data_IF_628742442498
#
_entry.id   IF_628742442498
#
_cell.length_a   1.000
_cell.length_b   1.000
_cell.length_c   1.000
_cell.angle_alpha   90.00
_cell.angle_beta   90.00
_cell.angle_gamma   90.00
#
_symmetry.space_group_name_H-M   'P 1'
#
loop_
_entity.id
_entity.type
_entity.pdbx_description
1 polymer ?
#
# COMPACT_ATOMS: atom_id res chain seq x y z
N UNK A 1 -24.59 27.21 40.02
CA UNK A 1 -23.76 26.41 38.86
C UNK A 1 -23.62 25.10 39.32
N UNK A 2 -24.66 24.21 38.92
CA UNK A 2 -24.52 22.71 39.15
C UNK A 2 -24.91 22.09 37.94
N UNK A 3 -24.57 22.19 36.42
CA UNK A 3 -25.49 21.55 34.90
C UNK A 3 -24.32 21.06 35.27
N UNK A 4 -22.83 21.11 34.66
CA UNK A 4 -21.82 20.34 34.00
C UNK A 4 -21.94 18.76 34.57
N UNK A 5 -22.22 18.65 35.85
CA UNK A 5 -22.09 16.97 36.73
C UNK A 5 -23.13 16.29 36.40
N UNK A 6 -24.25 16.80 35.20
CA UNK A 6 -25.41 15.58 35.57
C UNK A 6 -25.19 15.29 34.18
N UNK A 7 -24.81 15.96 32.62
CA UNK A 7 -24.13 15.81 31.70
C UNK A 7 -23.20 14.75 31.64
N UNK A 8 -22.38 14.28 32.40
CA UNK A 8 -21.16 13.33 32.52
C UNK A 8 -21.80 11.96 32.89
N UNK A 9 -22.94 11.90 33.96
CA UNK A 9 -23.07 10.36 34.23
C UNK A 9 -24.47 10.20 33.37
N UNK A 10 -24.98 11.12 32.87
CA UNK A 10 -25.87 10.45 31.48
C UNK A 10 -25.33 9.26 30.26
N UNK A 11 -23.90 9.96 30.08
CA UNK A 11 -23.21 9.51 28.91
C UNK A 11 -22.41 7.72 29.70
N UNK A 12 -22.84 7.33 30.47
CA UNK A 12 -22.31 6.15 30.99
C UNK A 12 -20.64 5.46 30.48
N UNK A 13 -19.99 6.56 30.94
CA UNK A 13 -18.29 6.54 30.79
C UNK A 13 -17.85 6.03 31.87
N UNK A 14 -18.52 4.73 32.55
CA UNK A 14 -17.86 3.66 33.32
C UNK A 14 -16.95 3.07 32.99
N UNK A 15 -15.99 3.01 32.19
CA UNK A 15 -15.14 1.97 31.00
C UNK A 15 -13.30 2.39 31.47
N UNK A 16 -13.10 1.32 32.20
CA UNK A 16 -11.50 1.45 33.03
C UNK A 16 -10.54 1.82 31.77
N UNK A 17 -9.40 2.33 32.17
CA UNK A 17 -8.12 3.15 31.38
C UNK A 17 -8.22 2.08 30.89
N UNK A 18 -7.62 2.29 29.57
CA UNK A 18 -6.84 1.54 28.71
C UNK A 18 -5.74 2.41 28.32
N UNK A 19 -4.81 2.22 28.49
CA UNK A 19 -3.54 2.59 27.91
C UNK A 19 -3.56 3.13 26.53
N UNK A 20 -3.34 4.38 26.47
CA UNK A 20 -3.71 5.02 25.14
C UNK A 20 -2.31 4.76 24.20
N UNK A 21 -2.27 3.07 23.77
CA UNK A 21 -1.01 2.86 23.39
C UNK A 21 -1.13 3.65 21.64
N UNK A 22 -0.38 4.90 21.13
CA UNK A 22 0.37 5.13 20.00
C UNK A 22 -0.85 5.65 19.31
N UNK A 23 -0.39 6.90 18.72
CA UNK A 23 -1.33 7.84 17.57
C UNK A 23 -1.55 6.57 16.57
N UNK A 24 -2.61 6.61 15.83
CA UNK A 24 -2.61 5.64 14.76
C UNK A 24 -1.62 6.61 13.25
N UNK A 25 -0.83 5.78 12.94
CA UNK A 25 -0.07 6.18 12.33
C UNK A 25 -0.50 6.50 11.02
N UNK A 26 -0.54 7.57 10.75
CA UNK A 26 -1.16 8.53 9.33
C UNK A 26 -0.59 7.63 8.48
N UNK A 27 -0.59 7.02 8.03
CA UNK A 27 -0.23 6.65 6.60
C UNK A 27 -0.82 7.37 5.37
N UNK A 28 0.75 7.62 4.68
CA UNK A 28 0.48 8.49 3.27
C UNK A 28 0.63 7.64 2.12
N UNK A 29 -0.29 8.42 0.78
CA UNK A 29 0.23 7.71 -0.43
C UNK A 29 1.89 7.70 -0.71
N UNK A 30 2.09 8.71 -0.53
CA UNK A 30 3.73 8.99 -0.48
C UNK A 30 4.68 7.93 0.38
N UNK A 31 4.24 7.12 1.36
CA UNK A 31 4.80 6.26 1.86
C UNK A 31 4.41 4.83 0.79
N UNK A 32 3.73 4.60 0.13
CA UNK A 32 4.11 3.34 -0.51
C UNK A 32 4.44 3.48 -1.90
N UNK A 33 4.05 4.51 -2.56
CA UNK A 33 5.13 4.89 -3.75
C UNK A 33 6.47 4.13 -4.29
N UNK A 34 7.40 4.25 -3.29
CA UNK A 34 8.93 3.74 -3.30
C UNK A 34 9.00 2.65 -3.41
N UNK A 35 7.45 1.50 -2.69
CA UNK A 35 7.87 0.56 -3.50
C UNK A 35 7.49 -0.09 -4.66
N UNK A 36 6.35 1.08 -5.19
CA UNK A 36 5.31 0.79 -6.59
C UNK A 36 6.94 1.20 -7.60
N UNK A 37 6.97 2.29 -7.31
CA UNK A 37 8.29 2.53 -8.12
C UNK A 37 9.25 1.41 -8.08
N UNK A 38 10.46 1.16 -7.33
CA UNK A 38 11.17 0.27 -7.08
C UNK A 38 10.42 -1.55 -7.86
N UNK A 39 9.47 -1.46 -7.77
CA UNK A 39 8.80 -2.45 -7.96
C UNK A 39 8.78 -2.78 -9.77
N UNK A 40 8.14 -1.67 -9.97
CA UNK A 40 8.27 -1.29 -11.37
C UNK A 40 9.65 -1.16 -12.25
N UNK A 41 10.43 0.00 -11.55
CA UNK A 41 12.14 -0.28 -12.18
C UNK A 41 12.55 -1.46 -12.16
N UNK A 42 12.52 -2.61 -11.60
CA UNK A 42 12.81 -3.72 -11.84
C UNK A 42 12.42 -4.67 -12.40
N UNK A 43 10.92 -4.79 -12.57
CA UNK A 43 10.33 -5.19 -13.67
C UNK A 43 10.09 -4.47 -15.43
N UNK A 44 10.64 -3.23 -15.00
CA UNK A 44 11.27 -2.46 -16.42
C UNK A 44 12.38 -2.80 -17.12
N UNK A 45 13.51 -3.49 -16.06
CA UNK A 45 14.70 -4.00 -16.43
C UNK A 45 14.82 -5.24 -17.55
N UNK A 46 13.51 -5.76 -17.65
CA UNK A 46 13.28 -7.24 -18.00
C UNK A 46 12.45 -7.17 -18.81
N UNK A 47 11.36 -6.78 -19.02
CA UNK A 47 10.36 -6.49 -19.62
C UNK A 47 9.86 -5.23 -21.10
N UNK A 48 10.36 -4.31 -20.41
CA UNK A 48 10.22 -2.97 -21.01
C UNK A 48 8.70 -2.37 -20.22
N UNK A 49 9.05 -0.61 -20.93
CA UNK A 49 7.97 -0.08 -20.17
C UNK A 49 6.03 -0.27 -20.76
N UNK A 50 6.17 -0.28 -21.40
CA UNK A 50 4.40 -0.57 -21.78
C UNK A 50 4.36 -2.18 -21.39
N UNK A 51 4.86 -2.97 -21.12
CA UNK A 51 4.42 -4.26 -20.42
C UNK A 51 4.39 -4.14 -19.39
N UNK A 52 5.11 -3.60 -18.23
CA UNK A 52 4.84 -3.41 -16.44
C UNK A 52 3.70 -2.29 -16.60
N UNK A 53 3.16 -1.26 -17.81
CA UNK A 53 2.41 -0.34 -17.15
C UNK A 53 1.23 -1.33 -17.37
N UNK A 54 0.84 -2.06 -18.47
CA UNK A 54 -0.17 -2.92 -18.92
C UNK A 54 -0.59 -4.14 -17.48
N UNK A 55 1.10 -4.47 -16.88
CA UNK A 55 0.69 -5.37 -15.79
C UNK A 55 0.03 -4.47 -14.37
N UNK A 56 0.45 -3.23 -14.21
CA UNK A 56 -0.27 -2.86 -13.21
C UNK A 56 -1.42 -2.30 -13.50
N UNK A 57 -2.29 -2.44 -14.58
CA UNK A 57 -3.61 -2.00 -15.09
C UNK A 57 -4.10 -3.06 -15.26
N UNK A 58 -3.72 -4.61 -15.32
CA UNK A 58 -4.22 -6.00 -15.25
C UNK A 58 -4.40 -6.14 -13.83
N UNK A 59 -3.22 -6.42 -12.82
CA UNK A 59 -3.51 -6.81 -11.30
C UNK A 59 -3.96 -5.95 -10.66
N UNK A 60 -4.30 -4.37 -10.82
CA UNK A 60 -5.44 -3.26 -10.41
C UNK A 60 -6.60 -4.10 -9.69
N UNK A 61 -7.02 -4.40 -8.29
CA UNK A 61 -8.18 -4.62 -8.12
C UNK A 61 -9.27 -3.87 -8.05
N UNK A 62 -10.39 -4.37 -8.35
CA UNK A 62 -11.57 -3.73 -8.79
C UNK A 62 -12.20 -2.96 -7.92
N UNK A 63 -11.24 -1.94 -7.78
CA UNK A 63 -12.34 -0.80 -6.54
C UNK A 63 -12.02 0.86 -7.47
N UNK A 64 -13.04 1.48 -6.81
CA UNK A 64 -12.88 2.68 -7.45
C UNK A 64 -12.08 3.56 -6.95
N UNK A 65 -11.78 3.64 -5.75
CA UNK A 65 -10.43 4.33 -5.31
C UNK A 65 -9.17 4.62 -5.73
N UNK A 66 -9.02 2.96 -5.98
CA UNK A 66 -7.69 2.52 -6.92
C UNK A 66 -7.78 2.98 -8.49
N UNK A 67 -8.90 3.48 -9.03
CA UNK A 67 -8.96 3.78 -10.55
C UNK A 67 -8.34 5.63 -10.19
N UNK A 68 -9.01 5.86 -9.06
CA UNK A 68 -7.74 7.58 -8.86
C UNK A 68 -6.28 7.54 -9.14
N UNK A 69 -6.21 6.75 -9.02
CA UNK A 69 -4.03 6.45 -8.69
C UNK A 69 -4.16 6.41 -9.94
N UNK A 70 -3.33 7.03 -11.35
CA UNK A 70 -2.35 6.71 -12.31
C UNK A 70 -1.65 5.98 -12.42
N UNK A 71 -1.49 4.96 -13.00
CA UNK A 71 -0.33 4.27 -12.99
C UNK A 71 1.06 4.99 -12.99
N UNK A 72 1.23 5.82 -14.04
CA UNK A 72 1.89 6.66 -14.44
C UNK A 72 2.84 7.19 -12.83
N UNK A 73 2.16 7.43 -11.94
CA UNK A 73 2.80 7.55 -10.99
C UNK A 73 4.14 6.67 -10.29
N UNK A 74 3.75 5.54 -10.80
CA UNK A 74 4.80 4.25 -10.22
C UNK A 74 6.08 4.68 -11.26
N UNK A 75 5.85 5.09 -12.07
CA UNK A 75 7.32 5.21 -12.37
C UNK A 75 7.76 6.67 -13.34
N UNK A 76 6.82 7.77 -13.20
CA UNK A 76 7.14 8.94 -13.17
C UNK A 76 7.94 9.62 -11.85
N UNK A 77 9.13 9.93 -11.67
CA UNK A 77 9.77 10.53 -10.62
C UNK A 77 9.41 11.65 -10.82
N UNK A 78 8.87 12.58 -11.33
CA UNK A 78 9.03 14.13 -11.41
C UNK A 78 7.00 13.91 -11.14
N UNK A 79 6.57 12.78 -10.58
CA UNK A 79 5.17 12.85 -10.28
C UNK A 79 5.15 12.84 -9.04
N UNK A 80 4.57 13.60 -8.46
CA UNK A 80 4.61 14.11 -6.91
C UNK A 80 3.09 13.26 -6.98
N UNK A 81 2.71 12.29 -5.87
CA UNK A 81 1.70 12.27 -5.61
C UNK A 81 0.87 12.56 -4.44
N UNK A 82 -0.34 13.12 -4.56
CA UNK A 82 -1.24 14.36 -4.02
C UNK A 82 -0.92 13.65 -2.50
N UNK A 83 -0.70 14.36 -1.57
CA UNK A 83 -0.53 14.08 0.19
C UNK A 83 -2.14 13.54 0.36
N UNK A 84 -2.15 12.26 0.54
CA UNK A 84 -3.70 11.49 0.83
C UNK A 84 -3.45 11.02 1.90
N UNK A 85 -3.93 11.28 3.27
CA UNK A 85 -4.26 10.39 3.85
C UNK A 85 -4.99 8.81 3.71
N UNK A 86 -4.28 7.80 4.19
CA UNK A 86 -4.81 6.42 3.87
C UNK A 86 -5.95 5.88 5.16
N UNK A 87 -6.72 5.10 4.71
CA UNK A 87 -7.82 4.75 5.72
C UNK A 87 -6.91 3.50 5.77
N UNK A 88 -7.51 2.07 6.90
CA UNK A 88 -7.01 0.47 6.56
C UNK A 88 -7.04 0.25 5.45
N UNK A 89 -8.06 0.06 4.97
CA UNK A 89 -9.14 -0.54 3.31
C UNK A 89 -8.23 -0.10 2.45
N UNK A 90 -7.76 1.55 2.22
CA UNK A 90 -6.61 1.76 1.20
C UNK A 90 -5.17 1.25 1.51
N UNK A 91 -4.82 1.48 2.41
CA UNK A 91 -3.30 0.74 2.73
C UNK A 91 -3.79 -1.10 2.26
N UNK A 92 -4.44 -1.46 2.41
CA UNK A 92 -4.61 -3.11 2.46
C UNK A 92 -4.71 -3.60 0.91
N UNK A 93 -5.79 -2.06 0.12
CA UNK A 93 -5.76 -2.18 -1.41
C UNK A 93 -4.45 -1.64 -2.23
N UNK A 94 -3.77 -1.26 -1.40
CA UNK A 94 -2.20 -0.78 -1.93
C UNK A 94 -1.69 -2.39 -1.87
N UNK A 95 -1.23 -2.92 -1.11
CA UNK A 95 -0.82 -4.12 -0.74
C UNK A 95 -0.78 -5.15 -1.28
N UNK A 96 -2.41 -4.98 -1.17
CA UNK A 96 -2.92 -6.41 -2.52
C UNK A 96 -2.57 -5.84 -4.09
N UNK A 97 -2.92 -4.68 -4.15
CA UNK A 97 -2.01 -4.21 -5.74
C UNK A 97 -0.66 -4.53 -6.11
N UNK A 98 0.05 -4.20 -4.99
CA UNK A 98 1.18 -4.37 -5.34
C UNK A 98 1.89 -6.07 -5.42
N UNK A 99 1.39 -6.98 -4.50
CA UNK A 99 1.22 -8.46 -4.29
C UNK A 99 0.99 -8.83 -5.54
N UNK A 100 -0.53 -8.17 -6.20
CA UNK A 100 -0.87 -8.92 -7.21
C UNK A 100 0.73 -8.84 -8.42
N UNK A 101 0.40 -7.61 -9.04
CA UNK A 101 1.41 -7.20 -9.85
C UNK A 101 2.44 -8.28 -9.58
N UNK A 102 3.57 -8.21 -8.78
CA UNK A 102 4.84 -8.98 -8.00
C UNK A 102 4.44 -10.54 -8.53
N UNK A 103 3.19 -10.93 -8.25
CA UNK A 103 3.08 -12.39 -8.33
C UNK A 103 2.61 -12.66 -9.87
N UNK A 104 1.87 -11.59 -10.67
CA UNK A 104 1.83 -11.67 -12.24
C UNK A 104 3.11 -11.65 -13.18
N UNK A 105 3.80 -10.55 -12.68
CA UNK A 105 5.24 -10.44 -13.30
C UNK A 105 6.04 -11.78 -13.11
N UNK A 106 6.30 -12.79 -11.30
CA UNK A 106 6.47 -13.46 -11.05
C UNK A 106 6.27 -15.10 -12.28
N UNK A 107 5.55 -14.64 -12.84
CA UNK A 107 5.39 -15.60 -14.62
C UNK A 107 6.40 -15.59 -15.28
N UNK A 108 6.89 -14.64 -15.50
CA UNK A 108 7.74 -14.66 -16.56
C UNK A 108 9.56 -14.33 -16.36
N UNK A 109 9.35 -13.54 -15.11
CA UNK A 109 10.50 -13.55 -13.96
C UNK A 109 10.81 -13.82 -12.43
N UNK A 110 10.96 -15.12 -12.95
CA UNK A 110 11.42 -15.79 -11.39
C UNK A 110 12.39 -15.31 -10.40
N UNK A 111 13.02 -14.41 -10.88
CA UNK A 111 14.24 -13.83 -10.01
C UNK A 111 13.54 -12.37 -8.91
N UNK A 112 12.40 -11.97 -9.97
CA UNK A 112 11.66 -10.71 -9.11
C UNK A 112 11.47 -10.80 -7.66
N UNK A 113 10.94 -11.84 -7.12
CA UNK A 113 10.66 -11.78 -6.09
C UNK A 113 12.28 -11.65 -4.96
N UNK A 114 13.28 -12.14 -4.76
CA UNK A 114 14.45 -12.09 -4.94
C UNK A 114 15.10 -11.11 -4.58
N UNK A 115 15.06 -10.04 -5.88
CA UNK A 115 15.34 -8.71 -6.29
C UNK A 115 14.15 -7.67 -5.34
N UNK A 116 12.84 -8.01 -5.68
CA UNK A 116 11.86 -6.96 -4.59
C UNK A 116 12.18 -7.07 -3.36
N UNK A 117 12.75 -8.30 -2.41
CA UNK A 117 12.53 -8.45 -1.03
C UNK A 117 14.13 -7.69 -0.65
N UNK A 118 15.38 -8.04 -1.48
CA UNK A 118 16.75 -7.34 -1.62
C UNK A 118 16.43 -5.32 -1.50
N UNK A 119 15.18 -5.33 -2.29
CA UNK A 119 15.16 -3.66 -2.59
C UNK A 119 14.32 -3.22 -0.78
N UNK A 120 13.80 -4.09 -0.49
CA UNK A 120 12.54 -4.16 0.71
C UNK A 120 11.24 -3.77 0.34
N UNK A 121 11.20 -4.48 -0.78
CA UNK A 121 9.44 -4.47 -1.18
C UNK A 121 9.05 -5.64 -0.57
N UNK A 122 7.77 -5.41 0.15
CA UNK A 122 7.11 -6.29 0.77
C UNK A 122 6.55 -7.52 -0.84
N UNK A 123 7.20 -8.77 -0.18
CA UNK A 123 6.92 -9.44 -1.01
C UNK A 123 5.50 -10.51 -0.81
N UNK A 124 4.82 -11.28 -1.63
CA UNK A 124 3.68 -11.84 -1.35
C UNK A 124 3.85 -13.32 -0.43
N UNK A 125 3.13 -13.62 0.70
CA UNK A 125 3.94 -15.11 1.67
C UNK A 125 3.76 -15.86 0.60
N UNK A 126 3.30 -16.62 -0.47
CA UNK A 126 3.20 -17.70 -1.39
C UNK A 126 4.71 -17.74 -2.18
N UNK A 127 5.74 -16.64 -2.61
CA UNK A 127 6.63 -16.28 -2.94
C UNK A 127 8.04 -15.93 -2.31
N UNK A 128 7.55 -16.10 -0.60
CA UNK A 128 8.80 -15.72 -0.07
C UNK A 128 9.79 -17.42 -0.22
N UNK A 129 9.56 -18.63 -0.24
CA UNK A 129 10.27 -19.23 -0.43
C UNK A 129 11.33 -19.48 -1.57
N UNK A 130 10.73 -18.57 -2.79
CA UNK A 130 11.35 -18.68 -3.80
C UNK A 130 12.41 -16.91 -3.82
N UNK A 131 12.57 -16.26 -2.84
CA UNK A 131 12.95 -15.05 -2.49
C UNK A 131 14.38 -15.40 -1.63
N UNK A 132 14.09 -16.52 -0.79
CA UNK A 132 15.32 -17.03 -0.08
C UNK A 132 16.51 -17.78 -0.98
#
# INVERSE_FOLDING_TARGET
>A
MALEGEILNLLGVTSPVRPLLTPPVLQKLQNYLPWFRKASQIAQNHLGCDLVRNYWLITRPNNAWLRTIRVETFYNAQGSAPDRYLNEEQQDLLQVWLEQFILYCYRLLPTLPAEAMAAGIPVPPQLLQAAA
#
